data_IF_415967328400
#
_entry.id   IF_415967328400
#
_cell.length_a   1.000
_cell.length_b   1.000
_cell.length_c   1.000
_cell.angle_alpha   90.00
_cell.angle_beta   90.00
_cell.angle_gamma   90.00
#
_symmetry.space_group_name_H-M   'P 1'
#
loop_
_entity.id
_entity.type
_entity.pdbx_description
1 polymer ?
#
# COMPACT_ATOMS: atom_id res chain seq x y z
N UNK A 1 -25.88 -12.60 -13.69
CA UNK A 1 -25.78 -11.59 -12.37
C UNK A 1 -25.21 -10.78 -12.49
N UNK A 2 -25.71 -9.35 -11.72
CA UNK A 2 -25.54 -7.87 -11.66
C UNK A 2 -23.75 -8.21 -11.37
N UNK A 3 -23.17 -7.32 -12.01
CA UNK A 3 -21.56 -7.20 -11.61
C UNK A 3 -21.75 -6.22 -10.68
N UNK A 4 -20.83 -7.15 -9.06
CA UNK A 4 -20.89 -6.52 -7.75
C UNK A 4 -20.12 -5.29 -7.51
N UNK A 5 -20.89 -3.96 -8.02
CA UNK A 5 -19.58 -2.95 -7.82
C UNK A 5 -18.58 -2.73 -7.03
N UNK A 6 -17.51 -2.12 -7.11
CA UNK A 6 -16.10 -2.58 -6.42
C UNK A 6 -16.45 -1.79 -5.13
N UNK A 7 -17.10 -0.88 -5.35
CA UNK A 7 -17.57 -0.14 -3.98
C UNK A 7 -18.14 -0.99 -3.07
N UNK A 8 -19.48 -1.37 -3.43
CA UNK A 8 -19.65 -2.23 -2.16
C UNK A 8 -18.61 -3.75 -1.51
N UNK A 9 -18.10 -4.02 -2.42
CA UNK A 9 -17.28 -5.02 -2.30
C UNK A 9 -15.74 -4.40 -1.14
N UNK A 10 -15.65 -3.32 -1.36
CA UNK A 10 -14.77 -2.66 -0.48
C UNK A 10 -15.30 -2.09 0.94
N UNK A 11 -16.70 -2.26 0.67
CA UNK A 11 -17.54 -1.51 2.18
C UNK A 11 -17.68 -2.78 2.87
N UNK A 12 -18.34 -3.88 2.28
CA UNK A 12 -18.47 -5.23 3.23
C UNK A 12 -17.10 -5.63 3.72
N UNK A 13 -16.00 -5.72 3.13
CA UNK A 13 -14.38 -6.10 3.94
C UNK A 13 -14.23 -5.07 4.95
N UNK A 14 -14.57 -3.94 4.75
CA UNK A 14 -14.67 -2.61 5.88
C UNK A 14 -15.66 -3.53 6.96
N UNK A 15 -16.74 -3.76 6.24
CA UNK A 15 -17.66 -4.09 7.86
C UNK A 15 -17.63 -5.16 8.27
N UNK A 16 -16.99 -5.94 7.73
CA UNK A 16 -16.46 -7.19 8.34
C UNK A 16 -15.38 -6.90 9.69
N UNK A 17 -14.31 -5.92 8.90
CA UNK A 17 -13.41 -5.52 9.85
C UNK A 17 -13.87 -4.92 10.92
N UNK A 18 -14.79 -4.53 10.92
CA UNK A 18 -15.70 -3.33 12.31
C UNK A 18 -15.77 -4.54 13.07
N UNK A 19 -16.62 -5.39 12.42
CA UNK A 19 -17.01 -6.59 13.21
C UNK A 19 -15.80 -7.54 13.94
N UNK A 20 -14.97 -7.56 13.11
CA UNK A 20 -13.79 -7.73 13.92
C UNK A 20 -12.98 -7.25 15.37
N UNK A 21 -13.30 -5.67 14.90
CA UNK A 21 -12.90 -5.02 16.26
C UNK A 21 -13.78 -5.70 17.89
N UNK A 22 -15.28 -5.40 17.08
CA UNK A 22 -16.01 -5.85 18.18
C UNK A 22 -15.91 -7.38 19.06
N UNK A 23 -15.73 -8.52 18.08
CA UNK A 23 -15.58 -9.59 18.32
C UNK A 23 -13.90 -9.62 19.39
N UNK A 24 -13.13 -8.98 19.32
CA UNK A 24 -11.83 -8.51 20.11
C UNK A 24 -12.29 -8.35 21.94
N UNK A 25 -13.47 -7.62 21.65
CA UNK A 25 -13.85 -7.01 23.26
C UNK A 25 -14.89 -8.06 23.66
N UNK A 26 -15.41 -8.70 23.02
CA UNK A 26 -16.88 -9.53 23.31
C UNK A 26 -16.57 -11.41 23.55
N UNK A 27 -15.06 -11.86 22.78
CA UNK A 27 -14.83 -12.71 22.75
C UNK A 27 -16.15 -13.37 21.53
N UNK A 28 -15.56 -14.60 20.89
CA UNK A 28 -15.96 -15.43 20.02
C UNK A 28 -15.10 -16.25 19.15
N UNK A 29 -16.20 -17.09 17.89
CA UNK A 29 -15.31 -17.82 16.96
C UNK A 29 -15.26 -16.34 16.02
N UNK A 30 -14.32 -16.38 15.09
CA UNK A 30 -13.40 -15.63 13.79
C UNK A 30 -14.16 -16.21 12.65
N UNK A 31 -15.00 -15.44 11.91
CA UNK A 31 -15.95 -15.70 10.66
C UNK A 31 -14.68 -16.12 9.80
N UNK A 32 -14.29 -16.98 9.70
CA UNK A 32 -12.87 -17.51 8.49
C UNK A 32 -13.75 -17.41 7.16
N UNK A 33 -15.09 -18.51 7.00
CA UNK A 33 -15.61 -18.46 6.03
C UNK A 33 -15.89 -17.02 5.55
N UNK A 34 -16.63 -16.25 5.89
CA UNK A 34 -17.05 -14.90 5.29
C UNK A 34 -15.55 -14.27 4.59
N UNK A 35 -14.52 -14.21 5.76
CA UNK A 35 -13.60 -13.34 5.52
C UNK A 35 -12.92 -13.84 4.06
N UNK A 36 -12.78 -15.35 3.95
CA UNK A 36 -12.13 -16.04 3.01
C UNK A 36 -13.05 -15.51 1.69
N UNK A 37 -14.30 -15.80 1.10
CA UNK A 37 -15.49 -15.38 0.91
C UNK A 37 -14.99 -14.34 0.23
N UNK A 38 -14.96 -13.21 0.87
CA UNK A 38 -14.96 -11.18 0.58
C UNK A 38 -13.41 -11.24 -0.41
N UNK A 39 -12.45 -11.86 0.26
CA UNK A 39 -11.00 -12.19 -0.32
C UNK A 39 -11.07 -12.74 -1.34
N UNK A 40 -11.74 -13.69 -2.04
CA UNK A 40 -12.12 -14.45 -2.91
C UNK A 40 -12.49 -13.54 -3.99
N UNK A 41 -13.67 -13.00 -3.71
CA UNK A 41 -14.19 -11.82 -4.40
C UNK A 41 -13.72 -10.57 -4.58
N UNK A 42 -12.77 -10.47 -4.14
CA UNK A 42 -11.71 -9.55 -4.43
C UNK A 42 -10.49 -9.57 -4.90
N UNK A 43 -9.89 -11.08 -5.13
CA UNK A 43 -9.01 -11.43 -6.01
C UNK A 43 -9.56 -11.41 -7.37
N UNK A 44 -11.10 -12.32 -7.57
CA UNK A 44 -11.49 -12.02 -8.38
C UNK A 44 -12.07 -10.86 -9.55
N UNK A 45 -12.69 -10.00 -8.21
CA UNK A 45 -13.09 -8.85 -9.24
C UNK A 45 -11.79 -7.85 -9.69
N UNK A 46 -10.49 -8.02 -9.21
CA UNK A 46 -8.85 -7.36 -9.24
C UNK A 46 -8.16 -8.14 -10.81
N UNK A 47 -8.96 -9.08 -10.99
CA UNK A 47 -8.41 -9.97 -12.33
C UNK A 47 -9.46 -9.37 -13.36
N UNK A 48 -10.47 -9.07 -13.18
CA UNK A 48 -11.74 -8.69 -13.76
C UNK A 48 -11.35 -6.72 -14.44
N UNK A 49 -10.85 -5.80 -13.33
CA UNK A 49 -10.43 -4.49 -13.68
C UNK A 49 -9.95 -4.46 -12.46
N UNK A 50 -9.61 -2.70 -12.81
CA UNK A 50 -8.70 -2.16 -11.88
C UNK A 50 -9.51 -1.30 -10.96
N UNK A 51 -10.99 -1.22 -11.25
CA UNK A 51 -11.60 -0.63 -10.03
C UNK A 51 -11.38 -0.90 -8.68
N UNK A 52 -11.54 -2.11 -8.29
CA UNK A 52 -11.31 -1.98 -6.97
C UNK A 52 -9.99 -1.70 -6.08
N UNK A 53 -8.66 -1.81 -6.97
CA UNK A 53 -7.37 -0.98 -6.31
C UNK A 53 -7.68 0.48 -6.50
N UNK A 54 -8.57 1.48 -7.40
CA UNK A 54 -8.54 2.20 -7.40
C UNK A 54 -9.46 2.88 -6.36
N UNK A 55 -10.06 1.89 -6.12
CA UNK A 55 -11.12 2.62 -4.96
C UNK A 55 -10.47 2.14 -3.47
N UNK A 56 -9.43 1.21 -3.41
CA UNK A 56 -8.90 1.24 -2.11
C UNK A 56 -7.39 1.90 -2.30
N UNK A 57 -6.70 2.25 -3.16
CA UNK A 57 -5.59 3.38 -3.12
C UNK A 57 -6.15 4.83 -3.33
N UNK A 58 -7.52 5.37 -3.29
CA UNK A 58 -8.11 6.82 -2.72
C UNK A 58 -7.41 6.89 -1.52
N UNK A 59 -6.49 8.04 -1.85
CA UNK A 59 -6.34 8.72 -0.48
C UNK A 59 -7.29 9.90 0.84
N UNK A 60 -8.15 9.34 0.29
CA UNK A 60 -9.56 10.25 1.42
C UNK A 60 -10.69 8.80 1.87
N UNK A 61 -9.88 8.65 2.90
CA UNK A 61 -10.66 8.25 3.94
C UNK A 61 -12.05 8.61 4.27
N UNK A 62 -13.37 7.92 3.84
CA UNK A 62 -14.48 7.78 3.76
C UNK A 62 -14.66 8.51 5.62
N UNK A 63 -15.51 10.00 6.01
CA UNK A 63 -15.37 11.09 7.24
C UNK A 63 -16.30 9.47 8.17
N UNK A 64 -15.74 9.46 9.35
CA UNK A 64 -16.32 8.57 10.29
C UNK A 64 -15.96 7.12 10.24
N UNK A 65 -15.31 6.32 9.11
CA UNK A 65 -14.81 5.27 9.40
C UNK A 65 -13.89 4.58 10.49
N UNK A 66 -13.80 3.27 10.78
CA UNK A 66 -12.46 2.79 11.89
C UNK A 66 -11.13 3.16 10.78
N UNK A 67 -9.91 3.79 11.32
CA UNK A 67 -9.22 4.00 10.35
C UNK A 67 -8.77 2.63 10.65
N UNK A 68 -8.50 2.11 11.59
CA UNK A 68 -7.67 0.52 11.33
C UNK A 68 -8.60 -0.48 10.26
N UNK A 69 -10.10 -0.59 10.17
CA UNK A 69 -10.83 -0.99 9.20
C UNK A 69 -10.73 -0.75 8.42
N UNK A 70 -10.38 0.66 7.86
CA UNK A 70 -9.58 1.43 6.46
C UNK A 70 -8.71 0.95 5.82
N UNK A 71 -7.78 0.81 7.04
CA UNK A 71 -5.99 0.41 6.52
C UNK A 71 -5.97 -0.69 6.04
N UNK A 72 -6.48 -1.70 6.72
CA UNK A 72 -6.40 -3.27 6.49
C UNK A 72 -6.77 -3.50 5.41
N UNK A 73 -8.24 -3.15 5.06
CA UNK A 73 -9.03 -3.25 3.93
C UNK A 73 -8.10 -2.73 2.58
N UNK A 74 -7.62 -1.52 2.44
CA UNK A 74 -6.66 -1.24 1.66
C UNK A 74 -5.64 -2.02 1.62
N UNK A 75 -4.79 -2.64 2.34
CA UNK A 75 -3.47 -3.69 2.85
C UNK A 75 -3.82 -4.60 2.02
N UNK A 76 -4.85 -5.62 2.08
CA UNK A 76 -5.16 -6.54 1.70
C UNK A 76 -5.71 -6.28 0.41
N UNK A 77 -6.31 -5.49 -0.15
CA UNK A 77 -6.72 -4.81 -1.86
C UNK A 77 -5.37 -4.76 -2.64
N UNK A 78 -5.00 -3.84 -2.02
CA UNK A 78 -3.68 -3.27 -3.05
C UNK A 78 -2.51 -4.92 -2.55
N UNK A 79 -1.95 -5.74 -1.09
CA UNK A 79 -1.78 -6.70 -1.50
C UNK A 79 -1.57 -7.24 -2.36
N UNK A 80 -2.61 -8.16 -2.53
CA UNK A 80 -3.45 -8.90 -3.67
C UNK A 80 -2.63 -8.32 -5.10
N UNK A 81 -3.02 -7.14 -5.45
CA UNK A 81 -2.48 -6.62 -6.61
C UNK A 81 -1.06 -7.07 -7.33
N UNK A 82 -0.34 -6.49 -5.91
CA UNK A 82 1.10 -6.79 -5.61
C UNK A 82 1.37 -7.79 -6.12
N UNK A 83 0.85 -8.99 -5.64
CA UNK A 83 0.79 -10.56 -5.57
C UNK A 83 0.54 -10.76 -7.00
N UNK A 84 -0.06 -10.30 -7.86
CA UNK A 84 -0.85 -10.87 -9.00
C UNK A 84 0.51 -10.64 -9.98
N UNK A 85 0.94 -9.23 -9.58
CA UNK A 85 2.31 -9.16 -10.55
C UNK A 85 3.11 -9.64 -10.25
N UNK A 86 3.37 -10.04 -9.03
CA UNK A 86 4.53 -11.04 -8.79
C UNK A 86 4.56 -12.48 -8.84
N UNK A 87 3.65 -12.87 -9.70
CA UNK A 87 3.02 -13.94 -10.29
C UNK A 87 2.56 -15.25 -8.83
N UNK A 88 1.99 -14.51 -7.67
CA UNK A 88 1.09 -15.35 -7.23
C UNK A 88 0.06 -16.01 -7.54
N UNK A 89 -0.71 -17.42 -7.35
CA UNK A 89 -2.04 -17.52 -7.78
C UNK A 89 -3.04 -17.32 -6.90
N UNK A 90 -4.19 -17.55 -7.62
CA UNK A 90 -5.19 -17.02 -7.18
C UNK A 90 -4.97 -17.66 -5.08
N UNK A 91 -5.18 -18.91 -5.06
CA UNK A 91 -5.31 -19.85 -3.67
C UNK A 91 -4.55 -18.70 -2.88
N UNK A 92 -2.99 -18.21 -2.97
CA UNK A 92 -1.78 -17.55 -2.76
C UNK A 92 -2.35 -16.21 -2.41
N UNK A 93 -3.10 -15.80 -3.40
CA UNK A 93 -3.58 -14.39 -3.13
C UNK A 93 -5.14 -14.24 -2.20
N UNK A 94 -5.65 -15.25 -2.16
CA UNK A 94 -6.58 -15.57 -0.72
C UNK A 94 -5.43 -15.35 0.42
N UNK A 95 -5.03 -16.07 0.64
CA UNK A 95 -4.03 -16.24 2.06
C UNK A 95 -3.42 -14.96 2.02
N UNK A 96 -2.96 -14.15 1.27
CA UNK A 96 -2.01 -12.53 1.41
C UNK A 96 -3.06 -11.66 1.85
N UNK A 97 -4.50 -11.89 1.27
CA UNK A 97 -5.71 -10.71 1.38
C UNK A 97 -5.69 -10.79 2.92
N UNK A 98 -6.12 -11.97 2.97
CA UNK A 98 -6.93 -12.46 4.42
C UNK A 98 -5.59 -12.09 5.64
N UNK A 99 -4.49 -12.26 5.55
CA UNK A 99 -3.38 -11.96 6.74
C UNK A 99 -3.64 -10.09 6.60
N UNK A 100 -3.48 -9.61 5.25
CA UNK A 100 -3.58 -8.44 5.08
C UNK A 100 -4.52 -7.63 5.77
N UNK A 101 -5.78 -8.09 5.54
CA UNK A 101 -7.10 -7.83 6.73
C UNK A 101 -7.35 -8.11 8.11
N UNK A 102 -6.10 -8.43 8.53
CA UNK A 102 -5.96 -8.73 10.17
C UNK A 102 -4.18 -8.32 10.46
N UNK A 103 -3.47 -7.67 9.28
CA UNK A 103 -2.01 -6.96 10.11
C UNK A 103 -2.08 -6.90 11.19
N UNK A 104 -3.15 -5.54 11.53
CA UNK A 104 -3.03 -4.32 12.86
C UNK A 104 -4.21 -4.69 13.68
N UNK A 105 -4.76 -6.13 13.80
CA UNK A 105 -5.55 -6.22 14.66
C UNK A 105 -5.26 -5.99 16.08
N UNK A 106 -4.17 -6.31 16.33
CA UNK A 106 -2.85 -6.47 17.94
C UNK A 106 -3.84 -4.81 17.94
N UNK A 107 -3.49 -3.97 17.32
CA UNK A 107 -3.17 -2.17 17.59
C UNK A 107 -4.79 -2.10 18.42
N UNK A 108 -5.63 -2.83 18.48
CA UNK A 108 -7.08 -2.27 18.74
C UNK A 108 -6.89 -2.71 20.18
N UNK A 109 -5.82 -2.91 20.70
CA UNK A 109 -5.61 -3.24 22.21
C UNK A 109 -4.72 -2.07 22.75
N UNK A 110 -4.73 -0.98 22.21
CA UNK A 110 -4.23 0.63 22.46
C UNK A 110 -4.86 1.65 22.74
N UNK A 111 -5.22 2.34 23.63
CA UNK A 111 -5.87 3.39 23.73
C UNK A 111 -6.13 4.08 22.42
N UNK A 112 -7.66 4.62 22.25
CA UNK A 112 -8.33 5.45 20.81
C UNK A 112 -7.27 6.40 20.98
N UNK A 113 -7.08 7.05 21.77
CA UNK A 113 -6.43 8.46 21.59
C UNK A 113 -4.58 8.33 21.39
N UNK A 114 -3.92 6.99 21.49
CA UNK A 114 -3.02 6.25 20.68
C UNK A 114 -3.30 6.02 19.22
N UNK A 115 -4.10 5.73 19.16
CA UNK A 115 -4.15 5.58 18.07
C UNK A 115 -4.66 6.12 16.58
N UNK A 116 -5.02 7.43 17.35
CA UNK A 116 -5.38 8.90 16.39
C UNK A 116 -3.69 9.79 16.00
N UNK A 117 -2.75 8.70 16.53
CA UNK A 117 -1.30 9.57 16.57
C UNK A 117 -0.47 8.35 16.18
N UNK A 118 -0.32 7.41 15.85
CA UNK A 118 0.92 6.56 15.87
C UNK A 118 1.78 6.81 15.35
N UNK A 119 2.07 8.08 14.47
CA UNK A 119 3.27 8.49 14.10
C UNK A 119 4.03 9.68 14.96
N UNK A 120 3.37 9.80 16.65
CA UNK A 120 3.71 10.97 17.03
C UNK A 120 3.67 9.94 18.86
N UNK A 121 4.28 8.97 18.89
CA UNK A 121 4.02 7.91 20.19
C UNK A 121 5.47 8.16 20.92
N UNK A 122 5.15 8.43 22.33
CA UNK A 122 5.96 8.24 23.40
C UNK A 122 7.03 6.76 23.41
N UNK A 123 7.83 7.18 24.17
CA UNK A 123 8.86 5.92 24.17
C UNK A 123 8.14 4.35 24.54
N UNK A 124 7.36 5.04 25.52
CA UNK A 124 6.47 3.68 25.78
C UNK A 124 5.10 3.28 25.31
N UNK A 125 4.60 4.03 24.75
CA UNK A 125 3.64 3.80 23.38
C UNK A 125 4.18 3.22 21.69
N UNK A 126 5.70 3.58 22.23
CA UNK A 126 6.26 3.39 20.85
C UNK A 126 6.58 1.75 21.28
N UNK A 127 7.15 1.33 21.87
CA UNK A 127 7.01 -0.11 22.75
C UNK A 127 5.71 -1.21 22.71
N UNK A 128 4.82 -0.39 22.94
CA UNK A 128 3.67 -1.25 22.88
C UNK A 128 3.02 -0.99 21.49
N UNK A 129 3.60 0.01 20.62
CA UNK A 129 3.51 -0.32 19.04
C UNK A 129 4.17 -1.36 18.55
N UNK A 130 5.69 -1.34 18.78
CA UNK A 130 6.26 -2.43 18.60
C UNK A 130 5.58 -3.97 18.82
N UNK A 131 5.19 -4.08 19.57
CA UNK A 131 4.79 -5.51 20.17
C UNK A 131 3.38 -6.17 19.54
N UNK A 132 2.48 -5.16 18.72
CA UNK A 132 1.51 -5.39 17.71
C UNK A 132 1.34 -6.41 16.70
N UNK A 133 2.98 -6.84 16.04
CA UNK A 133 2.66 -7.88 14.78
C UNK A 133 2.68 -9.30 16.18
N UNK A 134 2.82 -9.46 17.03
CA UNK A 134 3.16 -10.40 17.85
C UNK A 134 1.75 -10.41 18.53
N UNK A 135 0.77 -9.47 19.22
CA UNK A 135 0.23 -9.66 19.65
C UNK A 135 -1.31 -9.41 18.59
N UNK A 136 -1.25 -9.21 17.27
CA UNK A 136 -2.37 -9.49 16.12
C UNK A 136 -2.14 -11.75 15.63
N UNK A 137 -0.61 -11.89 15.84
CA UNK A 137 -0.35 -13.02 15.23
C UNK A 137 -0.88 -14.24 16.37
N UNK A 138 -1.21 -13.23 18.39
CA UNK A 138 -1.99 -14.50 19.18
C UNK A 138 -3.42 -14.10 18.88
N UNK A 139 -3.56 -13.21 19.15
CA UNK A 139 -4.89 -13.01 18.51
C UNK A 139 -5.39 -14.20 17.12
N UNK A 140 -4.73 -13.82 16.30
CA UNK A 140 -5.43 -14.55 15.04
C UNK A 140 -4.96 -16.46 15.50
N UNK A 141 -3.61 -16.76 16.34
CA UNK A 141 -3.84 -18.02 16.59
C UNK A 141 -4.74 -18.52 17.27
N UNK A 142 -5.50 -16.95 18.12
CA UNK A 142 -6.87 -18.13 19.45
C UNK A 142 -8.00 -18.16 18.26
N UNK A 143 -8.26 -17.28 17.24
CA UNK A 143 -9.53 -17.71 15.99
C UNK A 143 -8.74 -19.03 15.54
N UNK A 144 -8.13 -19.94 15.61
CA UNK A 144 -8.16 -20.68 14.99
C UNK A 144 -8.02 -20.59 12.95
N UNK A 145 -6.89 -20.36 12.84
CA UNK A 145 -6.75 -19.84 11.28
C UNK A 145 -6.54 -20.74 10.54
N UNK A 146 -6.71 -21.29 9.21
CA UNK A 146 -7.42 -21.80 8.14
C UNK A 146 -5.61 -22.42 7.95
N UNK A 147 -4.39 -20.73 8.09
CA UNK A 147 -3.07 -21.46 7.68
C UNK A 147 -2.42 -21.32 8.73
N UNK A 148 -0.81 -21.40 9.11
CA UNK A 148 -0.22 -20.48 10.01
C UNK A 148 0.69 -19.72 8.83
N UNK A 149 0.75 -19.89 7.56
CA UNK A 149 1.11 -18.95 7.13
C UNK A 149 0.43 -16.79 7.25
N UNK A 150 -0.73 -17.26 7.24
CA UNK A 150 -1.11 -16.31 7.57
C UNK A 150 -0.76 -15.26 8.90
N UNK A 151 -0.57 -16.59 9.91
CA UNK A 151 0.08 -15.97 11.10
C UNK A 151 1.42 -15.46 10.75
N UNK A 152 2.21 -15.75 10.56
CA UNK A 152 3.99 -15.34 10.36
C UNK A 152 3.64 -14.47 9.09
N UNK A 153 2.86 -14.20 8.04
CA UNK A 153 2.56 -13.00 6.99
C UNK A 153 2.18 -11.71 8.31
N UNK A 154 1.61 -11.82 8.76
CA UNK A 154 1.20 -10.86 9.86
C UNK A 154 1.87 -10.81 10.98
N UNK A 155 3.03 -11.62 11.93
CA UNK A 155 4.30 -11.51 12.27
C UNK A 155 5.60 -11.01 12.33
N UNK A 156 5.53 -11.13 11.06
CA UNK A 156 6.75 -10.45 10.17
C UNK A 156 6.38 -9.16 9.06
N UNK A 157 5.51 -8.57 9.12
CA UNK A 157 5.48 -7.45 8.11
C UNK A 157 6.21 -6.42 8.86
N UNK A 158 6.59 -6.17 9.31
CA UNK A 158 7.29 -5.16 10.10
C UNK A 158 9.16 -5.02 9.75
N UNK A 159 9.02 -7.37 9.62
CA UNK A 159 10.50 -7.14 9.07
C UNK A 159 10.99 -6.92 7.97
N UNK A 160 11.97 -6.62 7.87
CA UNK A 160 13.01 -5.88 6.44
C UNK A 160 13.96 -6.21 6.14
N UNK A 161 14.46 -6.40 4.62
CA UNK A 161 15.09 -7.20 4.54
C UNK A 161 16.95 -7.30 4.85
N UNK A 162 17.64 -6.23 5.68
CA UNK A 162 18.61 -6.10 6.45
C UNK A 162 18.58 -6.41 7.89
N UNK A 163 17.47 -6.65 8.08
CA UNK A 163 17.17 -7.15 9.76
C UNK A 163 17.19 -5.84 10.35
N UNK A 164 16.61 -4.50 9.78
CA UNK A 164 16.23 -3.66 11.12
C UNK A 164 14.65 -3.58 11.20
N UNK A 165 14.32 -4.18 10.97
CA UNK A 165 12.65 -4.48 11.02
C UNK A 165 12.47 -5.23 12.87
N UNK A 166 11.26 -5.56 13.27
CA UNK A 166 10.75 -5.74 14.15
C UNK A 166 9.56 -7.02 14.40
N UNK A 167 8.94 -7.78 14.98
CA UNK A 167 9.50 -7.65 16.22
C UNK A 167 10.73 -8.55 16.59
N UNK A 168 11.19 -9.62 15.57
CA UNK A 168 11.91 -10.74 15.92
C UNK A 168 13.71 -9.78 14.86
N UNK A 169 13.40 -9.05 14.21
CA UNK A 169 14.63 -8.85 13.57
C UNK A 169 15.65 -9.79 12.60
N UNK A 170 14.37 -10.46 11.82
CA UNK A 170 14.55 -11.85 10.48
C UNK A 170 15.06 -10.52 9.41
N UNK A 171 15.71 -10.90 8.45
CA UNK A 171 16.66 -10.45 7.40
C UNK A 171 16.74 -11.66 6.44
N UNK A 172 16.40 -10.67 5.03
CA UNK A 172 16.39 -11.69 3.89
C UNK A 172 15.54 -12.76 3.63
N UNK A 173 16.08 -14.24 3.40
CA UNK A 173 15.00 -15.22 3.52
C UNK A 173 14.46 -16.04 4.69
N UNK A 174 14.57 -15.29 5.69
CA UNK A 174 13.80 -15.46 7.13
C UNK A 174 12.66 -15.35 7.19
N UNK A 175 12.79 -13.88 6.53
CA UNK A 175 11.21 -12.58 6.43
C UNK A 175 10.38 -13.71 5.62
N UNK A 176 9.05 -13.97 6.14
CA UNK A 176 7.95 -14.74 5.04
C UNK A 176 7.75 -14.01 3.77
N UNK A 177 7.71 -14.49 2.95
CA UNK A 177 7.57 -13.71 1.49
C UNK A 177 6.44 -12.89 1.34
N UNK A 178 4.92 -12.91 1.80
CA UNK A 178 4.28 -12.44 1.92
C UNK A 178 4.03 -11.29 3.21
N UNK A 179 4.48 -11.53 4.05
CA UNK A 179 4.62 -10.38 4.99
C UNK A 179 5.36 -9.11 4.34
N UNK A 180 6.68 -9.66 3.49
CA UNK A 180 7.71 -8.57 2.59
C UNK A 180 6.73 -7.95 1.97
N UNK A 181 5.48 -8.32 0.84
CA UNK A 181 4.24 -7.62 0.25
C UNK A 181 3.89 -6.65 1.57
N UNK A 182 3.32 -7.20 2.57
CA UNK A 182 2.61 -6.62 3.32
C UNK A 182 2.57 -5.43 4.28
N UNK A 183 4.24 -5.63 4.22
CA UNK A 183 5.19 -4.66 4.86
C UNK A 183 5.42 -3.56 4.12
N UNK A 184 5.60 -3.32 2.67
CA UNK A 184 5.80 -2.10 1.41
C UNK A 184 4.40 -1.95 1.59
N UNK A 185 3.21 -2.45 1.61
CA UNK A 185 1.94 -1.63 1.36
C UNK A 185 1.42 -1.24 2.34
N UNK A 186 1.78 -1.80 3.56
CA UNK A 186 1.65 -0.90 5.05
C UNK A 186 2.02 0.22 5.10
N UNK A 187 3.74 0.32 4.37
CA UNK A 187 4.03 1.62 4.85
C UNK A 187 3.58 2.43 3.92
N UNK A 188 3.46 2.05 2.45
CA UNK A 188 2.51 3.26 1.04
C UNK A 188 1.39 3.09 1.52
N UNK A 189 0.51 2.57 2.20
CA UNK A 189 -1.02 3.39 3.04
C UNK A 189 -0.63 3.90 3.90
N UNK A 190 -0.03 3.69 5.22
CA UNK A 190 0.54 4.70 6.18
C UNK A 190 0.56 5.91 5.72
N UNK A 191 1.64 6.15 4.60
CA UNK A 191 2.18 7.28 4.17
C UNK A 191 1.16 8.39 3.82
N UNK A 192 0.24 7.75 2.83
CA UNK A 192 -1.19 8.28 2.03
C UNK A 192 -2.61 8.48 2.64
N UNK A 193 -2.62 7.64 3.56
CA UNK A 193 -3.43 7.87 4.58
C UNK A 193 -2.77 7.90 6.10
N UNK A 194 -2.09 8.95 6.49
CA UNK A 194 -1.63 8.64 7.78
C UNK A 194 -3.07 8.77 9.08
N UNK A 195 -2.46 8.04 10.13
CA UNK A 195 -3.88 7.94 11.15
C UNK A 195 -3.67 9.56 12.10
N UNK A 196 -2.96 10.23 11.45
CA UNK A 196 -3.07 11.49 12.08
C UNK A 196 -3.34 12.67 11.26
N UNK A 197 -3.12 13.97 12.03
CA UNK A 197 -3.58 15.01 11.17
C UNK A 197 -2.36 15.47 10.30
N UNK A 198 -1.15 14.93 10.43
CA UNK A 198 0.08 14.78 9.51
C UNK A 198 -0.50 15.33 8.16
N UNK A 199 0.25 16.19 7.17
CA UNK A 199 -0.24 15.98 5.91
C UNK A 199 0.06 14.78 4.97
N UNK A 200 -0.74 14.25 4.49
CA UNK A 200 -1.02 12.60 3.75
C UNK A 200 0.25 12.93 2.60
N UNK A 201 0.96 12.21 2.48
CA UNK A 201 1.55 12.10 1.03
C UNK A 201 0.65 11.87 -0.26
N UNK A 202 0.92 12.50 -1.19
CA UNK A 202 0.39 12.14 -2.58
C UNK A 202 0.91 10.47 -3.40
N UNK A 203 0.40 9.69 -3.44
CA UNK A 203 1.14 8.43 -4.07
C UNK A 203 2.61 8.49 -4.93
N UNK A 204 2.77 9.42 -5.36
CA UNK A 204 3.84 9.41 -5.85
C UNK A 204 5.04 10.11 -5.27
N UNK A 205 4.45 10.81 -4.15
CA UNK A 205 5.45 11.64 -2.89
C UNK A 205 5.91 10.36 -1.94
N UNK A 206 4.47 9.21 -1.91
CA UNK A 206 4.79 8.10 -0.56
C UNK A 206 5.99 7.20 -1.59
N UNK A 207 5.61 6.40 -2.86
CA UNK A 207 6.66 6.04 -3.85
C UNK A 207 8.14 6.88 -3.62
N UNK A 208 8.54 7.95 -3.69
CA UNK A 208 9.55 8.64 -3.71
C UNK A 208 10.12 8.59 -2.25
N UNK A 209 9.11 8.31 -1.44
CA UNK A 209 9.90 8.34 0.03
C UNK A 209 10.09 6.69 0.53
N UNK A 210 9.40 5.93 0.22
CA UNK A 210 10.01 4.17 -0.05
C UNK A 210 11.22 3.92 -0.83
N UNK A 211 11.30 5.06 -2.44
CA UNK A 211 12.69 4.24 -2.86
C UNK A 211 13.99 5.23 -2.03
N UNK A 212 13.82 6.77 -1.35
CA UNK A 212 14.82 7.14 -1.08
C UNK A 212 14.98 6.60 0.44
N UNK A 213 14.16 6.18 0.73
CA UNK A 213 14.36 5.44 2.61
C UNK A 213 15.15 4.25 2.05
N UNK A 214 16.22 4.56 1.91
CA UNK A 214 17.48 3.44 1.83
C UNK A 214 16.86 2.00 1.25
N UNK A 215 17.69 2.15 -0.19
CA UNK A 215 17.45 0.33 -1.22
C UNK A 215 17.36 -1.13 0.08
N UNK A 216 17.43 -0.79 1.36
CA UNK A 216 17.72 -2.01 2.30
C UNK A 216 16.37 -2.68 2.93
N UNK A 217 15.45 -1.23 2.45
CA UNK A 217 14.28 -1.73 3.67
C UNK A 217 13.33 -2.94 2.62
N UNK A 218 13.18 -2.52 1.83
CA UNK A 218 12.17 -3.75 0.64
C UNK A 218 13.39 -4.25 -0.75
N UNK A 219 12.91 -5.26 -0.89
CA UNK A 219 13.22 -5.63 -2.37
C UNK A 219 13.48 -5.32 -3.82
N UNK A 220 14.11 -5.13 -4.72
CA UNK A 220 14.22 -4.43 -5.64
C UNK A 220 12.97 -4.03 -6.75
N UNK A 221 12.66 -6.10 -6.63
CA UNK A 221 11.40 -6.77 -7.23
C UNK A 221 10.09 -6.32 -7.14
N UNK A 222 9.93 -6.31 -4.94
CA UNK A 222 8.93 -5.83 -5.02
C UNK A 222 8.46 -3.79 -5.31
N UNK A 223 9.68 -3.46 -4.80
CA UNK A 223 9.07 -1.85 -5.33
C UNK A 223 8.63 -1.39 -6.26
N UNK A 224 9.67 -2.59 -7.82
CA UNK A 224 9.35 -2.62 -9.37
C UNK A 224 7.60 -2.75 -9.45
N UNK A 225 7.25 -3.47 -8.55
CA UNK A 225 6.08 -4.15 -8.96
C UNK A 225 4.82 -3.10 -8.30
N UNK A 226 5.51 -2.51 -6.89
CA UNK A 226 4.70 -1.15 -6.58
C UNK A 226 5.13 -0.14 -7.63
N UNK A 227 5.72 -0.05 -7.86
CA UNK A 227 5.93 1.04 -8.98
C UNK A 227 4.99 0.77 -10.51
N UNK A 228 5.07 -0.20 -10.80
CA UNK A 228 3.96 -0.93 -11.96
C UNK A 228 2.71 -0.39 -11.96
N UNK A 229 1.68 -0.60 -10.40
CA UNK A 229 0.77 -0.50 -10.22
C UNK A 229 0.10 0.63 -9.53
N UNK A 230 0.80 1.25 -8.99
CA UNK A 230 1.03 2.93 -8.72
C UNK A 230 1.74 3.44 -9.05
N UNK A 231 0.91 4.13 -10.68
CA UNK A 231 2.01 5.00 -11.66
C UNK A 231 2.22 6.34 -10.94
N UNK A 232 3.53 6.68 -10.54
CA UNK A 232 4.50 7.27 -9.70
C UNK A 232 4.43 8.87 -10.66
N UNK A 233 4.31 8.61 -12.00
CA UNK A 233 3.47 9.85 -12.88
C UNK A 233 2.09 9.43 -13.96
N UNK A 234 1.05 9.82 -13.02
CA UNK A 234 -0.39 9.57 -13.72
C UNK A 234 -0.45 10.58 -14.95
N UNK A 235 -0.74 10.27 -16.15
CA UNK A 235 -1.14 11.14 -17.31
C UNK A 235 -1.83 12.33 -16.64
N UNK A 236 -1.13 13.18 -17.36
CA UNK A 236 -1.65 15.01 -16.74
C UNK A 236 -0.58 15.44 -15.92
N UNK A 237 0.18 14.60 -14.71
CA UNK A 237 0.99 14.59 -13.79
C UNK A 237 2.04 15.93 -14.81
N UNK A 238 2.82 16.84 -14.32
CA UNK A 238 3.84 17.72 -14.83
C UNK A 238 5.00 17.09 -14.19
N UNK A 239 5.80 17.28 -14.53
CA UNK A 239 7.38 16.86 -14.25
C UNK A 239 8.42 17.79 -14.46
N UNK A 240 9.18 17.95 -13.88
CA UNK A 240 10.64 18.78 -14.08
C UNK A 240 11.43 17.46 -14.84
N UNK A 241 12.42 17.98 -15.71
CA UNK A 241 13.35 17.24 -16.23
C UNK A 241 14.71 17.59 -15.64
N UNK A 242 15.61 16.98 -15.94
CA UNK A 242 17.20 16.93 -15.02
C UNK A 242 18.16 17.91 -15.85
N UNK A 243 17.06 18.43 -17.38
CA UNK A 243 17.51 19.65 -18.32
C UNK A 243 17.14 21.00 -17.62
N UNK A 244 16.01 20.77 -16.50
CA UNK A 244 15.37 21.97 -16.16
C UNK A 244 13.80 22.15 -16.86
N UNK A 245 13.95 21.55 -18.04
CA UNK A 245 12.44 21.53 -18.71
C UNK A 245 11.37 20.85 -18.01
N UNK A 246 10.22 21.20 -18.36
CA UNK A 246 8.68 20.41 -17.64
C UNK A 246 8.17 19.76 -18.80
N UNK A 247 7.86 18.80 -18.62
CA UNK A 247 7.16 18.02 -19.61
C UNK A 247 5.66 17.14 -19.02
N UNK A 248 4.72 16.96 -19.00
CA UNK A 248 3.65 16.75 -19.16
C UNK A 248 3.48 15.50 -19.46
N UNK A 249 2.95 14.44 -18.34
CA UNK A 249 2.77 12.64 -18.44
C UNK A 249 1.55 12.47 -19.38
N UNK A 250 1.95 12.08 -20.64
CA UNK A 250 1.31 11.27 -21.79
C UNK A 250 0.63 10.04 -21.73
N UNK A 251 1.37 9.39 -21.21
CA UNK A 251 1.77 8.04 -21.14
C UNK A 251 2.16 7.11 -20.08
N UNK A 252 2.34 6.64 -19.31
CA UNK A 252 2.84 5.35 -17.83
C UNK A 252 3.50 4.43 -18.91
N UNK A 253 4.60 3.84 -18.27
CA UNK A 253 5.50 2.68 -19.05
C UNK A 253 5.52 2.12 -18.06
N UNK A 254 4.74 0.66 -18.43
CA UNK A 254 4.55 -0.09 -16.99
C UNK A 254 5.94 -1.19 -17.08
N UNK A 255 6.65 -1.17 -17.41
CA UNK A 255 8.11 -2.03 -17.55
C UNK A 255 9.02 -0.81 -16.90
N UNK A 256 9.43 0.55 -17.33
CA UNK A 256 10.12 1.45 -16.50
C UNK A 256 9.27 2.70 -15.76
N UNK A 257 8.44 2.39 -14.88
CA UNK A 257 7.64 3.04 -14.42
C UNK A 257 8.11 4.66 -13.62
N UNK A 258 9.80 4.72 -13.64
CA UNK A 258 9.93 6.02 -13.09
C UNK A 258 10.31 6.52 -14.95
N UNK A 259 10.07 6.28 -16.30
CA UNK A 259 10.35 6.30 -17.37
C UNK A 259 9.69 6.28 -18.27
N UNK A 260 8.46 7.41 -17.96
CA UNK A 260 7.29 7.40 -18.82
C UNK A 260 7.25 8.15 -19.97
N UNK A 261 6.66 8.17 -21.00
CA UNK A 261 6.47 9.17 -22.29
C UNK A 261 5.75 10.57 -21.53
N UNK A 262 6.38 11.49 -21.86
CA UNK A 262 6.60 12.96 -21.71
C UNK A 262 6.01 13.33 -22.47
N UNK A 263 5.27 14.62 -22.71
CA UNK A 263 5.04 15.68 -23.69
C UNK A 263 5.87 17.08 -22.69
N UNK A 264 6.85 17.33 -23.67
CA UNK A 264 8.11 18.82 -23.18
C UNK A 264 6.55 20.21 -23.67
N UNK A 265 6.39 20.55 -22.54
CA UNK A 265 5.50 21.91 -22.89
C UNK A 265 6.31 23.06 -22.27
N UNK A 266 7.03 22.73 -21.73
CA UNK A 266 7.97 24.10 -21.62
C UNK A 266 9.55 24.30 -21.27
N UNK A 267 10.74 25.00 -21.88
CA UNK A 267 11.75 24.95 -21.95
C UNK A 267 12.12 25.08 -20.07
N UNK A 268 13.96 25.14 -19.91
CA UNK A 268 14.43 25.27 -18.60
C UNK A 268 13.92 26.48 -18.16
N UNK A 269 13.77 27.97 -19.11
CA UNK A 269 13.19 28.73 -18.24
C UNK A 269 11.68 29.06 -18.17
N UNK A 270 11.17 28.24 -18.23
CA UNK A 270 9.98 28.04 -18.43
C UNK A 270 9.14 28.55 -19.13
N UNK A 271 9.32 29.10 -20.43
CA UNK A 271 9.03 29.36 -21.80
C UNK A 271 7.90 28.25 -22.16
N UNK A 272 6.78 28.62 -22.17
CA UNK A 272 5.84 27.52 -22.58
C UNK A 272 6.54 27.37 -24.59
N UNK A 273 6.49 25.48 -24.79
CA UNK A 273 6.88 25.73 -26.45
C UNK A 273 5.67 25.72 -27.46
N UNK A 274 5.91 26.55 -28.13
CA UNK A 274 5.04 26.59 -29.43
C UNK A 274 4.59 25.06 -29.86
N UNK A 275 5.53 24.13 -29.71
CA UNK A 275 5.27 22.90 -30.44
C UNK A 275 5.78 22.16 -29.11
N UNK A 276 4.95 21.48 -28.75
CA UNK A 276 5.25 19.73 -27.67
C UNK A 276 5.70 19.02 -28.15
N UNK A 277 6.94 18.82 -27.04
CA UNK A 277 7.59 17.37 -28.37
C UNK A 277 7.42 16.16 -26.92
N UNK A 278 6.90 15.19 -27.59
CA UNK A 278 7.20 14.26 -27.22
C UNK A 278 8.33 13.15 -27.32
N UNK A 279 8.49 12.97 -25.89
CA UNK A 279 9.97 12.23 -25.27
C UNK A 279 8.99 10.27 -24.62
N UNK A 280 9.70 9.68 -25.23
CA UNK A 280 9.83 8.24 -24.29
C UNK A 280 11.28 8.31 -23.44
N UNK A 281 10.81 8.42 -22.36
CA UNK A 281 12.08 8.71 -21.32
C UNK A 281 12.76 7.27 -21.27
N UNK A 282 12.02 6.22 -21.84
CA UNK A 282 12.83 4.87 -21.42
C UNK A 282 13.62 4.83 -22.61
N UNK A 283 13.45 5.36 -23.46
CA UNK A 283 13.87 5.50 -25.03
C UNK A 283 15.61 6.93 -24.83
N UNK A 284 15.55 7.48 -24.04
CA UNK A 284 16.20 8.15 -23.89
C UNK A 284 17.08 8.46 -22.62
N UNK A 285 18.22 7.51 -22.00
CA UNK A 285 18.93 7.23 -21.14
C UNK A 285 19.25 8.15 -20.10
N UNK A 286 19.66 9.63 -20.93
CA UNK A 286 20.17 10.55 -20.25
C UNK A 286 19.44 11.44 -19.58
N UNK A 287 17.68 11.37 -20.26
CA UNK A 287 17.11 11.91 -19.29
C UNK A 287 15.99 11.04 -18.59
N UNK A 288 15.89 12.53 -17.05
CA UNK A 288 15.02 12.21 -16.05
C UNK A 288 14.19 12.76 -15.32
N UNK A 289 13.21 12.16 -14.67
CA UNK A 289 12.24 13.31 -13.45
C UNK A 289 13.26 13.33 -12.54
N UNK A 290 13.43 14.88 -12.61
CA UNK A 290 13.62 15.36 -11.02
C UNK A 290 12.81 15.89 -10.10
N UNK A 291 11.29 16.06 -10.66
CA UNK A 291 10.26 15.39 -9.76
C UNK A 291 9.08 16.12 -9.99
N UNK A 292 8.04 16.27 -9.28
CA UNK A 292 6.67 17.00 -9.74
C UNK A 292 7.52 18.12 -9.68
N UNK A 293 6.39 19.02 -10.57
CA UNK A 293 5.92 21.00 -11.05
C UNK A 293 4.75 20.54 -10.13
N UNK A 294 4.71 21.64 -8.98
CA UNK A 294 3.41 22.28 -8.19
C UNK A 294 2.22 23.08 -9.21
N UNK A 295 1.27 22.29 -9.14
CA UNK A 295 0.03 23.40 -9.86
C UNK A 295 0.23 24.67 -9.26
N UNK A 296 0.63 26.29 -9.96
CA UNK A 296 0.60 27.33 -9.37
C UNK A 296 2.00 28.05 -9.10
N UNK A 297 3.09 26.76 -9.70
CA UNK A 297 4.50 27.58 -9.53
C UNK A 297 4.20 28.81 -11.03
N UNK A 298 3.75 29.75 -11.04
CA UNK A 298 3.87 30.30 -12.12
C UNK A 298 5.67 31.25 -12.51
#
# INVERSE_FOLDING_TARGET
MPTESAEALFGELQALLVRVRELMGAGGAFPWPDLARLVDRAAAALERSGELFWIANNPAAPPGVDYLAFHQARVAVLSMRIGADVGYDRPRLVQLGMAGCLIDVGLWQLPEAVLKRLDALSPDEQTQYRSHPRTSAEWIRRWSPPSEVIVEAVLHHHEREQGQGFPQGLAGPAINPDAKILGLVDTYTGLTVPPSARPRLRPHEAIREIVRSKHESFSSPLVKALLSEISVFPPGTLVRLNTGEIGRVVAVNRNHPLRPRVEIVADAKGQRLMTPKTTDLSEAPFLYITGPVAEGAR
#
